data_IF_901200543218
#
_entry.id   IF_901200543218
#
_cell.length_a   1.000
_cell.length_b   1.000
_cell.length_c   1.000
_cell.angle_alpha   90.00
_cell.angle_beta   90.00
_cell.angle_gamma   90.00
#
_symmetry.space_group_name_H-M   'P 1'
#
loop_
_entity.id
_entity.type
_entity.pdbx_description
1 polymer ?
#
# COMPACT_ATOMS: atom_id res chain seq x y z
N UNK A 1 3.03 -23.81 16.62
CA UNK A 1 4.11 -24.02 15.72
C UNK A 1 3.13 -22.85 14.08
N UNK A 2 4.22 -21.46 14.39
CA UNK A 2 2.97 -20.24 13.53
C UNK A 2 3.69 -20.64 12.07
N UNK A 3 3.08 -21.59 11.24
CA UNK A 3 3.80 -21.53 9.92
C UNK A 3 4.03 -19.74 9.28
N UNK A 4 5.17 -19.54 9.02
CA UNK A 4 5.83 -18.35 8.49
C UNK A 4 4.87 -17.67 8.09
N UNK A 5 4.59 -16.16 8.58
CA UNK A 5 4.19 -15.20 8.25
C UNK A 5 4.69 -14.56 6.97
N UNK A 6 5.56 -15.18 5.86
CA UNK A 6 6.66 -14.90 4.99
C UNK A 6 5.28 -15.32 3.80
N UNK A 7 4.38 -16.10 3.79
CA UNK A 7 3.36 -15.93 2.61
C UNK A 7 2.11 -15.41 2.99
N UNK A 8 2.29 -14.33 3.76
CA UNK A 8 0.85 -12.93 4.03
C UNK A 8 1.29 -11.96 3.05
N UNK A 9 2.61 -12.09 2.72
CA UNK A 9 3.40 -10.71 1.91
C UNK A 9 3.88 -11.21 0.53
N UNK A 10 3.24 -12.26 0.02
CA UNK A 10 3.72 -13.15 -1.23
C UNK A 10 3.04 -12.50 -1.84
N UNK A 11 3.20 -11.36 -2.81
CA UNK A 11 2.83 -10.25 -3.94
C UNK A 11 2.69 -11.25 -4.75
N UNK A 12 1.37 -11.52 -5.12
CA UNK A 12 0.53 -12.23 -6.36
C UNK A 12 0.68 -10.42 -7.95
N UNK A 13 1.41 -11.03 -9.22
CA UNK A 13 1.23 -10.13 -9.68
C UNK A 13 0.14 -10.30 -11.11
N UNK A 14 -0.86 -9.18 -10.20
CA UNK A 14 -2.08 -9.13 -11.07
C UNK A 14 -2.68 -7.65 -11.14
N UNK A 15 -1.98 -6.60 -10.92
CA UNK A 15 -3.16 -5.54 -10.64
C UNK A 15 -1.63 -4.66 -11.73
N UNK A 16 -2.12 -3.65 -12.69
CA UNK A 16 -2.00 -3.03 -13.45
C UNK A 16 -1.26 -1.29 -12.48
N UNK A 17 -1.27 -1.74 -11.31
CA UNK A 17 -0.93 -0.66 -10.36
C UNK A 17 0.21 -0.77 -9.55
N UNK A 18 1.34 -0.04 -10.04
CA UNK A 18 2.63 0.16 -9.61
C UNK A 18 2.14 0.31 -7.74
N UNK A 19 3.23 -0.58 -7.14
CA UNK A 19 3.88 -0.34 -5.86
C UNK A 19 5.33 0.25 -5.75
N UNK A 20 6.11 0.75 -5.07
CA UNK A 20 7.00 1.79 -5.06
C UNK A 20 7.65 0.57 -5.55
N UNK A 21 7.97 -0.97 -5.14
CA UNK A 21 9.04 -1.93 -5.67
C UNK A 21 8.57 -2.22 -7.36
N UNK A 22 7.81 -1.52 -7.76
CA UNK A 22 7.53 -2.07 -9.05
C UNK A 22 8.18 -0.69 -9.75
N UNK A 23 8.94 -0.23 -9.01
CA UNK A 23 9.44 1.70 -9.60
C UNK A 23 10.19 1.26 -10.48
N UNK A 24 10.34 1.82 -11.87
CA UNK A 24 11.74 1.83 -12.57
C UNK A 24 12.94 1.88 -12.06
N UNK A 25 13.08 2.86 -11.36
CA UNK A 25 14.17 3.64 -10.33
C UNK A 25 13.32 3.77 -9.17
N UNK A 26 13.54 3.32 -8.26
CA UNK A 26 13.11 3.46 -6.85
C UNK A 26 13.77 4.66 -6.43
N UNK A 27 15.21 5.20 -6.19
CA UNK A 27 15.57 6.15 -5.68
C UNK A 27 15.28 7.69 -6.72
N UNK A 28 14.49 7.47 -7.65
CA UNK A 28 14.07 8.82 -8.14
C UNK A 28 13.10 8.49 -9.56
N UNK A 29 11.70 7.70 -8.72
CA UNK A 29 10.94 7.50 -9.16
C UNK A 29 10.46 8.78 -10.23
N UNK A 30 8.97 8.46 -11.48
CA UNK A 30 8.01 9.05 -12.22
C UNK A 30 7.11 9.99 -11.21
N UNK A 31 7.16 11.09 -11.98
CA UNK A 31 5.38 11.31 -11.25
C UNK A 31 4.51 10.56 -11.72
N UNK A 32 4.62 9.65 -12.87
CA UNK A 32 3.57 9.04 -13.18
C UNK A 32 3.47 7.51 -12.12
N UNK A 33 4.42 6.65 -11.81
CA UNK A 33 4.80 5.54 -11.02
C UNK A 33 4.36 6.29 -8.92
N UNK A 34 4.61 7.46 -8.86
CA UNK A 34 4.00 8.15 -7.54
C UNK A 34 2.49 7.98 -7.80
N UNK A 35 2.24 8.87 -8.64
CA UNK A 35 0.68 8.93 -8.39
C UNK A 35 -0.06 7.57 -8.95
N UNK A 36 0.32 6.68 -9.76
CA UNK A 36 -0.52 5.18 -9.82
C UNK A 36 -0.26 4.56 -8.45
N UNK A 37 1.12 4.64 -7.64
CA UNK A 37 0.69 3.82 -5.93
C UNK A 37 0.11 4.37 -5.02
N UNK A 38 0.16 6.06 -5.24
CA UNK A 38 -1.11 6.59 -4.33
C UNK A 38 -2.37 6.01 -4.70
N UNK A 39 -2.63 6.15 -5.57
CA UNK A 39 -4.38 5.65 -6.27
C UNK A 39 -4.26 4.13 -5.92
N UNK A 40 -3.31 3.09 -5.72
CA UNK A 40 -3.95 1.83 -5.18
C UNK A 40 -3.57 2.33 -3.53
N UNK A 41 -2.89 2.59 -3.30
CA UNK A 41 -3.03 3.20 -1.31
C UNK A 41 -4.09 3.44 -0.87
N UNK A 42 -5.10 4.66 -1.99
CA UNK A 42 -6.47 4.83 -1.55
C UNK A 42 -7.64 3.98 -1.83
N UNK A 43 -7.14 2.47 -2.82
CA UNK A 43 -8.15 1.69 -3.39
C UNK A 43 -7.94 0.68 -2.22
N UNK A 44 -6.76 0.71 -1.56
CA UNK A 44 -6.29 -0.55 -0.11
C UNK A 44 -7.33 0.01 0.68
N UNK A 45 -6.97 0.98 1.33
CA UNK A 45 -8.00 1.61 2.25
C UNK A 45 -8.98 1.46 1.94
N UNK A 46 -9.65 2.09 1.26
CA UNK A 46 -11.52 1.75 0.86
C UNK A 46 -11.33 0.03 1.06
N UNK A 47 -10.98 -0.85 0.63
CA UNK A 47 -11.08 -2.53 0.61
C UNK A 47 -10.44 -2.67 2.19
N UNK A 48 -10.03 -2.08 2.97
CA UNK A 48 -9.38 -2.15 4.05
C UNK A 48 -10.91 -2.15 5.11
N UNK A 49 -11.15 -0.72 5.39
CA UNK A 49 -12.42 -0.37 5.73
C UNK A 49 -13.59 -1.46 5.26
N UNK A 50 -13.99 -1.98 3.88
CA UNK A 50 -15.13 -2.74 3.75
C UNK A 50 -15.01 -4.33 4.15
N UNK A 51 -13.25 -4.58 4.25
CA UNK A 51 -13.03 -5.58 4.98
C UNK A 51 -13.37 -5.87 6.77
N UNK A 52 -13.34 -4.77 7.39
CA UNK A 52 -13.51 -4.43 8.93
C UNK A 52 -15.04 -4.67 9.23
N UNK A 53 -15.80 -3.63 8.21
CA UNK A 53 -17.47 -3.92 8.41
C UNK A 53 -17.61 -4.95 8.15
N UNK A 54 -17.28 -5.41 6.95
CA UNK A 54 -17.87 -7.40 7.11
C UNK A 54 -17.40 -8.47 8.09
N UNK A 55 -16.42 -8.06 8.96
CA UNK A 55 -15.88 -8.58 10.16
C UNK A 55 -15.10 -9.58 9.51
N UNK A 56 -14.00 -9.28 8.24
CA UNK A 56 -13.18 -11.01 7.54
C UNK A 56 -12.28 -10.45 8.57
N UNK A 57 -11.80 -9.07 8.88
CA UNK A 57 -10.54 -8.75 10.02
C UNK A 57 -10.95 -8.01 11.52
N UNK A 58 -10.33 -8.50 12.60
CA UNK A 58 -10.60 -7.79 13.19
C UNK A 58 -10.52 -6.47 13.35
N UNK A 59 -11.22 -5.72 14.62
CA UNK A 59 -11.02 -4.48 14.14
C UNK A 59 -9.59 -3.67 14.52
N UNK A 60 -9.05 -4.17 15.44
CA UNK A 60 -7.65 -4.02 15.74
C UNK A 60 -6.31 -4.45 14.90
N UNK A 61 -6.92 -5.04 14.09
CA UNK A 61 -5.95 -5.51 13.25
C UNK A 61 -6.35 -4.53 11.95
N UNK A 62 -7.54 -4.60 11.55
CA UNK A 62 -8.25 -3.04 10.95
C UNK A 62 -7.33 -2.00 10.79
N UNK A 63 -7.74 -1.52 11.53
CA UNK A 63 -7.43 0.16 12.36
C UNK A 63 -5.71 -0.18 12.38
N UNK A 64 -4.91 -1.12 12.51
CA UNK A 64 -3.54 -1.21 12.33
C UNK A 64 -3.48 -0.94 11.01
N UNK A 65 -3.76 -1.83 9.85
CA UNK A 65 -3.46 -1.73 8.37
C UNK A 65 -3.72 -0.38 7.95
N UNK A 66 -5.39 0.07 8.43
CA UNK A 66 -5.88 1.24 7.81
C UNK A 66 -4.21 2.42 8.25
N UNK A 67 -3.35 2.73 9.45
CA UNK A 67 -2.61 3.75 10.22
C UNK A 67 -1.38 3.09 9.21
N UNK A 68 -1.17 2.36 9.03
CA UNK A 68 0.41 1.71 8.08
C UNK A 68 -0.12 2.40 6.48
N UNK A 69 -1.24 1.98 6.07
CA UNK A 69 -2.06 2.34 4.65
C UNK A 69 -2.21 4.08 4.31
N UNK A 70 -2.17 4.59 5.68
CA UNK A 70 -2.47 6.02 5.65
C UNK A 70 -0.88 6.96 6.22
N UNK A 71 -0.46 5.72 6.31
CA UNK A 71 1.34 6.64 6.46
C UNK A 71 1.86 6.00 5.39
N UNK A 72 2.25 5.13 4.53
CA UNK A 72 2.70 4.63 3.45
C UNK A 72 2.30 6.08 2.63
N UNK A 73 0.68 6.10 2.24
CA UNK A 73 0.35 7.44 1.42
C UNK A 73 0.91 8.59 1.57
N UNK A 74 1.53 9.13 3.07
CA UNK A 74 1.69 10.24 2.98
C UNK A 74 3.42 10.61 2.94
N UNK A 75 4.29 9.16 3.05
CA UNK A 75 5.31 8.97 2.58
C UNK A 75 5.66 9.32 1.39
N UNK A 76 5.15 8.32 0.74
CA UNK A 76 4.98 8.24 -1.50
C UNK A 76 4.40 9.80 -1.45
N UNK A 77 3.31 10.28 -1.19
CA UNK A 77 2.97 11.79 -1.32
C UNK A 77 4.65 12.73 -1.21
N UNK A 78 5.00 12.96 -0.36
CA UNK A 78 6.25 13.82 -0.07
C UNK A 78 7.08 13.50 -0.95
N UNK A 79 7.49 12.51 -1.51
CA UNK A 79 8.00 12.35 -2.80
C UNK A 79 8.31 13.27 -3.80
N UNK A 80 7.08 13.50 -4.10
CA UNK A 80 6.14 14.83 -5.17
C UNK A 80 6.92 15.98 -4.98
N UNK A 81 7.21 16.45 -3.37
CA UNK A 81 7.41 17.68 -2.75
C UNK A 81 9.07 17.40 -2.91
N UNK A 82 9.74 16.50 -2.42
CA UNK A 82 11.00 16.55 -2.83
C UNK A 82 11.74 17.50 -3.95
N UNK A 83 12.93 18.26 -3.67
CA UNK A 83 13.27 18.75 -4.99
C UNK A 83 14.17 17.41 -5.75
N UNK A 84 14.62 17.30 -7.06
CA UNK A 84 15.43 16.82 -7.60
C UNK A 84 16.57 17.33 -7.89
#
# INVERSE_FOLDING_TARGET
MFETDKDILAFKPKYPHTLPQDWKDEDNPSVYEVNATLDTLKKKYVEQIKDIKKNLVSTKQGEENLRNIATNYQTIKSILFQPR
#
